data_IF_625658224583
#
_entry.id   IF_625658224583
#
_cell.length_a   1.000
_cell.length_b   1.000
_cell.length_c   1.000
_cell.angle_alpha   90.00
_cell.angle_beta   90.00
_cell.angle_gamma   90.00
#
_symmetry.space_group_name_H-M   'P 1'
#
loop_
_entity.id
_entity.type
_entity.pdbx_description
1 polymer ?
#
# COMPACT_ATOMS: atom_id res chain seq x y z
N UNK A 1 -17.18 -12.59 -13.80
CA UNK A 1 -15.45 -12.42 -14.28
C UNK A 1 -14.38 -11.81 -13.10
N UNK A 2 -13.54 -12.42 -12.74
CA UNK A 2 -13.12 -12.41 -11.99
C UNK A 2 -11.71 -11.05 -12.40
N UNK A 3 -11.94 -9.85 -12.24
CA UNK A 3 -11.12 -8.96 -12.69
C UNK A 3 -9.97 -9.25 -11.41
N UNK A 4 -8.93 -8.91 -12.36
CA UNK A 4 -7.37 -9.28 -11.82
C UNK A 4 -7.09 -7.56 -11.73
N UNK A 5 -7.16 -7.05 -10.36
CA UNK A 5 -6.98 -5.45 -9.84
C UNK A 5 -5.22 -5.86 -9.91
N UNK A 6 -4.71 -5.17 -11.07
CA UNK A 6 -3.22 -4.78 -10.51
C UNK A 6 -3.01 -3.65 -9.76
N UNK A 7 -2.30 -3.35 -8.84
CA UNK A 7 -1.79 -2.27 -8.26
C UNK A 7 -0.54 -2.24 -8.25
N UNK A 8 -0.36 -0.69 -8.80
CA UNK A 8 0.83 -0.60 -8.95
C UNK A 8 1.47 0.72 -8.29
N UNK A 9 2.36 0.53 -7.30
CA UNK A 9 2.90 2.20 -6.43
C UNK A 9 4.35 2.36 -6.18
N UNK A 10 4.81 3.73 -6.49
CA UNK A 10 5.80 4.06 -6.86
C UNK A 10 5.92 5.27 -5.46
N UNK A 11 6.58 5.22 -4.33
CA UNK A 11 7.17 6.32 -3.76
C UNK A 11 8.59 6.23 -3.11
N UNK A 12 8.87 7.46 -2.38
CA UNK A 12 10.24 8.05 -1.76
C UNK A 12 10.44 7.37 -0.87
N UNK A 13 11.60 6.99 -0.60
CA UNK A 13 12.35 6.18 0.68
C UNK A 13 11.77 7.07 1.64
N UNK A 14 11.42 6.52 3.26
CA UNK A 14 11.02 7.96 4.46
C UNK A 14 9.98 8.52 4.28
N UNK A 15 9.09 8.35 3.00
CA UNK A 15 8.07 9.52 2.59
C UNK A 15 6.84 8.53 3.64
N UNK A 16 5.89 8.95 4.20
CA UNK A 16 3.94 8.78 3.83
C UNK A 16 3.61 9.23 3.39
N UNK A 17 2.82 8.49 2.40
CA UNK A 17 1.69 8.78 1.02
C UNK A 17 0.94 8.51 1.94
N UNK A 18 -0.13 8.71 1.07
CA UNK A 18 -2.02 8.28 1.03
C UNK A 18 -2.23 8.70 -0.26
N UNK A 19 -3.16 7.47 -1.05
CA UNK A 19 -3.60 7.49 -2.20
C UNK A 19 -5.08 7.47 -1.91
N UNK A 20 -5.80 8.27 -2.58
CA UNK A 20 -7.47 7.64 -2.57
C UNK A 20 -8.09 7.85 -3.91
N UNK A 21 -8.47 6.50 -4.14
CA UNK A 21 -9.34 6.19 -5.51
C UNK A 21 -10.81 6.34 -5.25
N UNK A 22 -11.11 6.95 -6.51
CA UNK A 22 -12.92 6.50 -6.28
C UNK A 22 -13.19 5.27 -6.89
N UNK A 23 -13.56 4.59 -6.58
CA UNK A 23 -14.61 3.18 -6.97
C UNK A 23 -16.27 3.36 -6.91
N UNK A 24 -16.30 3.30 -8.02
CA UNK A 24 -17.99 3.38 -8.54
C UNK A 24 -18.39 1.80 -7.82
N UNK A 25 -19.07 1.49 -7.30
CA UNK A 25 -20.01 0.06 -6.81
C UNK A 25 -21.36 0.70 -7.26
N UNK A 26 -21.41 -0.08 -8.26
CA UNK A 26 -22.56 -0.36 -9.39
C UNK A 26 -22.69 -1.64 -9.85
N UNK A 27 -24.06 -2.34 -9.98
CA UNK A 27 -24.83 -3.21 -10.58
C UNK A 27 -24.23 -2.83 -12.16
N UNK A 28 -23.49 -3.73 -13.08
CA UNK A 28 -23.41 -3.34 -14.58
C UNK A 28 -24.43 -3.67 -14.97
N UNK A 29 -25.96 -4.25 -14.22
CA UNK A 29 -27.32 -4.34 -14.71
C UNK A 29 -27.58 -3.77 -14.07
N UNK A 30 -28.42 -2.72 -14.50
CA UNK A 30 -30.11 -2.34 -14.07
C UNK A 30 -30.59 -3.19 -13.36
N UNK A 31 -31.11 -2.61 -11.94
CA UNK A 31 -32.27 -3.49 -11.43
C UNK A 31 -33.57 -2.99 -11.85
N UNK A 32 -34.36 -3.56 -12.75
CA UNK A 32 -35.97 -3.37 -12.82
C UNK A 32 -37.07 -3.52 -11.85
N UNK A 33 -38.19 -3.40 -11.73
CA UNK A 33 -38.50 -3.65 -10.78
C UNK A 33 -40.03 -3.11 -11.20
N UNK A 34 -41.16 -4.02 -11.05
CA UNK A 34 -43.01 -3.43 -11.61
C UNK A 34 -43.14 -2.87 -9.72
N UNK A 35 -43.58 -1.16 -9.94
CA UNK A 35 -44.52 -1.00 -8.74
C UNK A 35 -46.11 -0.57 -9.22
N UNK A 36 -46.70 -1.33 -8.38
CA UNK A 36 -48.21 -1.43 -8.05
C UNK A 36 -48.37 0.42 -7.86
N UNK A 37 -49.67 0.76 -8.52
CA UNK A 37 -50.43 2.54 -8.26
C UNK A 37 -50.13 2.62 -6.89
N UNK A 38 -49.30 3.71 -6.48
CA UNK A 38 -49.33 4.04 -5.31
C UNK A 38 -48.20 3.21 -4.29
N UNK A 39 -47.67 2.51 -4.52
CA UNK A 39 -46.71 1.56 -4.10
C UNK A 39 -45.25 2.25 -4.26
N UNK A 40 -44.74 2.47 -3.60
CA UNK A 40 -43.20 3.18 -3.77
C UNK A 40 -42.11 2.13 -3.04
N UNK A 41 -40.68 2.00 -3.47
CA UNK A 41 -39.75 1.56 -3.19
C UNK A 41 -38.40 1.71 -2.74
N UNK A 42 -37.94 1.25 -1.94
CA UNK A 42 -36.61 1.65 -1.27
C UNK A 42 -35.40 0.62 -1.86
N UNK A 43 -34.21 1.38 -2.61
CA UNK A 43 -33.33 0.65 -3.18
C UNK A 43 -32.37 0.67 -1.71
N UNK A 44 -31.68 -0.44 -1.83
CA UNK A 44 -30.20 -0.54 -0.77
C UNK A 44 -28.91 -1.03 -1.23
N UNK A 45 -28.11 -0.19 -1.58
CA UNK A 45 -26.71 -1.05 -2.43
C UNK A 45 -26.12 -1.28 -1.12
N UNK A 46 -25.90 -2.34 -0.92
CA UNK A 46 -24.68 -2.42 0.19
C UNK A 46 -23.29 -3.53 -0.61
N UNK A 47 -21.90 -3.33 0.36
CA UNK A 47 -21.23 -4.07 0.34
C UNK A 47 -20.11 -4.21 1.01
N UNK A 48 -19.54 -5.24 1.24
CA UNK A 48 -18.16 -5.55 2.71
C UNK A 48 -17.29 -4.69 1.99
N UNK A 49 -16.98 -4.19 3.30
CA UNK A 49 -15.42 -3.33 3.11
C UNK A 49 -14.48 -4.50 3.91
N UNK A 50 -13.48 -4.30 2.95
CA UNK A 50 -12.66 -5.47 3.62
C UNK A 50 -11.37 -3.91 3.88
N UNK A 51 -10.09 -4.71 4.33
CA UNK A 51 -8.91 -3.92 4.80
C UNK A 51 -7.30 -4.92 4.07
N UNK A 52 -6.57 -4.92 3.51
CA UNK A 52 -5.58 -5.48 3.12
C UNK A 52 -4.33 -4.88 3.93
N UNK A 53 -3.25 -5.41 5.32
CA UNK A 53 -2.23 -5.03 5.49
C UNK A 53 -1.46 -6.08 4.80
N UNK A 54 -0.15 -5.42 4.62
CA UNK A 54 1.05 -5.84 4.06
C UNK A 54 2.23 -5.12 4.40
N UNK A 55 2.94 -5.76 4.98
CA UNK A 55 4.41 -5.62 5.33
C UNK A 55 5.61 -6.01 4.96
N UNK A 56 6.11 -4.73 4.12
CA UNK A 56 7.49 -5.36 3.10
C UNK A 56 8.58 -4.80 4.04
N UNK A 57 9.43 -6.16 4.73
CA UNK A 57 10.38 -5.94 5.11
C UNK A 57 12.07 -5.58 4.41
N UNK A 58 12.22 -5.00 4.51
CA UNK A 58 13.60 -4.11 3.56
C UNK A 58 14.79 -4.42 4.30
N UNK A 59 15.88 -5.19 3.61
CA UNK A 59 17.24 -4.94 4.55
C UNK A 59 18.04 -4.51 3.92
N UNK A 60 18.41 -3.02 4.16
CA UNK A 60 19.61 -1.98 3.11
C UNK A 60 21.01 -2.31 3.40
N UNK A 61 22.10 -1.67 3.05
CA UNK A 61 23.05 -2.34 3.40
C UNK A 61 24.02 -1.32 2.71
N UNK A 62 24.97 -0.71 3.28
CA UNK A 62 25.73 0.62 2.47
C UNK A 62 26.93 -0.32 2.27
N UNK A 63 27.56 -0.19 0.73
CA UNK A 63 28.49 -0.69 0.03
C UNK A 63 29.57 0.53 -0.76
N UNK A 64 30.30 -0.09 -0.44
CA UNK A 64 31.48 0.62 -1.37
C UNK A 64 32.48 1.33 -0.78
N UNK A 65 33.57 2.48 -0.60
CA UNK A 65 34.62 2.66 0.11
C UNK A 65 34.52 3.94 0.17
N UNK A 66 35.28 4.28 1.69
CA UNK A 66 35.47 6.20 2.19
C UNK A 66 37.06 6.38 1.15
N UNK A 67 36.83 7.23 0.05
CA UNK A 67 38.66 8.30 0.25
C UNK A 67 38.85 8.78 1.51
N UNK A 68 39.53 8.80 1.91
CA UNK A 68 40.51 9.45 3.27
C UNK A 68 42.30 10.33 2.84
N UNK A 69 42.05 10.64 3.00
CA UNK A 69 43.38 11.88 3.15
C UNK A 69 44.19 12.29 4.68
N UNK A 70 44.99 11.57 4.70
CA UNK A 70 45.73 11.44 6.31
C UNK A 70 46.91 12.95 6.14
N UNK A 71 46.93 13.91 6.78
CA UNK A 71 47.80 14.89 6.85
C UNK A 71 49.28 14.00 6.90
N UNK A 72 49.71 13.68 7.63
CA UNK A 72 51.17 12.85 8.23
C UNK A 72 50.85 11.85 6.78
N UNK A 73 52.12 10.91 6.36
CA UNK A 73 51.30 9.45 5.79
C UNK A 73 51.08 8.43 6.87
N UNK A 74 50.13 7.92 6.68
CA UNK A 74 49.93 6.46 6.80
C UNK A 74 50.46 5.29 6.34
N UNK A 75 51.35 4.05 6.74
CA UNK A 75 52.10 3.46 6.24
C UNK A 75 52.74 3.73 4.75
N UNK A 76 53.07 5.30 4.97
CA UNK A 76 53.97 5.96 3.38
C UNK A 76 53.10 6.22 2.66
N UNK A 77 52.17 6.07 3.08
CA UNK A 77 50.94 6.73 1.66
C UNK A 77 49.80 7.51 2.91
N UNK A 78 49.61 8.68 1.75
CA UNK A 78 48.52 10.03 2.58
C UNK A 78 47.08 9.38 2.04
N UNK A 79 47.18 8.80 1.05
CA UNK A 79 45.69 8.47 0.20
C UNK A 79 45.39 6.72 0.53
N UNK A 80 44.10 6.98 1.08
CA UNK A 80 43.21 5.26 1.55
C UNK A 80 42.14 5.41 1.21
N UNK A 81 41.69 4.07 0.46
CA UNK A 81 40.29 3.69 0.12
C UNK A 81 39.78 2.71 0.65
N UNK A 82 39.82 2.38 2.37
CA UNK A 82 39.18 1.75 2.64
C UNK A 82 37.91 1.52 2.71
N UNK A 83 37.40 -0.13 2.78
CA UNK A 83 36.11 -0.25 2.37
C UNK A 83 35.13 0.53 3.29
N UNK A 84 33.79 0.48 3.16
CA UNK A 84 32.60 1.21 4.16
C UNK A 84 32.43 0.50 4.96
N UNK A 85 32.60 -1.08 4.85
CA UNK A 85 32.27 -2.28 6.17
C UNK A 85 33.08 -2.58 7.00
N UNK A 86 34.65 -2.12 6.25
CA UNK A 86 35.79 -1.95 7.22
C UNK A 86 35.37 -1.32 8.29
N UNK A 87 35.37 0.29 7.74
CA UNK A 87 35.68 1.53 8.34
C UNK A 87 34.15 1.27 9.59
N UNK A 88 33.31 1.00 9.51
CA UNK A 88 31.88 1.13 9.82
C UNK A 88 32.14 -0.09 11.14
N UNK A 89 32.54 -1.18 10.74
CA UNK A 89 33.07 -2.88 11.73
C UNK A 89 33.91 -2.27 12.66
N UNK A 90 35.05 -1.24 12.48
CA UNK A 90 36.31 -0.65 13.39
C UNK A 90 35.67 0.38 14.13
N UNK A 91 34.49 1.12 13.47
CA UNK A 91 33.78 2.23 14.72
C UNK A 91 32.82 1.01 15.85
N UNK A 92 32.41 -0.15 15.85
CA UNK A 92 31.20 -0.79 16.04
C UNK A 92 30.20 -0.46 15.51
N UNK A 93 29.88 -0.06 14.64
CA UNK A 93 28.59 0.42 13.65
C UNK A 93 28.25 -0.66 12.63
N UNK A 94 26.64 -1.27 12.84
CA UNK A 94 26.07 -1.92 12.06
C UNK A 94 26.02 -1.44 10.86
N UNK A 95 26.26 -2.14 9.51
CA UNK A 95 26.66 -2.10 8.04
C UNK A 95 25.11 -1.54 7.26
N UNK A 96 24.24 -2.43 7.86
CA UNK A 96 23.08 -2.92 7.46
C UNK A 96 21.74 -2.17 8.46
N UNK A 97 20.53 -1.75 8.11
CA UNK A 97 19.36 -1.33 8.63
C UNK A 97 18.45 -1.97 7.93
N UNK A 98 17.28 -2.57 8.63
CA UNK A 98 15.77 -2.94 8.57
C UNK A 98 15.00 -1.65 8.99
N UNK A 99 14.72 -1.68 7.40
CA UNK A 99 13.47 -0.73 7.23
C UNK A 99 11.91 -1.44 7.02
N UNK A 100 11.10 -1.27 7.55
CA UNK A 100 9.56 -1.77 7.80
C UNK A 100 8.81 -0.91 6.79
N UNK A 101 8.09 -1.17 5.85
CA UNK A 101 7.06 -0.50 4.99
C UNK A 101 5.70 -1.54 5.15
N UNK A 102 4.49 -0.59 5.78
CA UNK A 102 3.22 -1.01 5.83
C UNK A 102 2.27 -0.44 4.88
N UNK A 103 1.46 -1.30 4.23
CA UNK A 103 0.68 -0.80 3.05
C UNK A 103 -0.50 -1.23 3.21
N UNK A 104 -1.54 -0.29 3.23
CA UNK A 104 -2.61 -0.50 3.75
C UNK A 104 -3.42 -0.38 2.75
N UNK A 105 -4.18 -1.57 2.00
CA UNK A 105 -5.11 -1.06 0.66
C UNK A 105 -6.55 -1.71 1.32
N UNK A 106 -7.73 -0.26 1.23
CA UNK A 106 -9.17 -0.61 1.58
C UNK A 106 -9.70 -1.17 0.06
N UNK A 107 -10.55 -2.01 0.54
CA UNK A 107 -11.28 -2.76 -0.66
C UNK A 107 -12.92 -3.13 -0.26
N UNK A 108 -13.86 -3.12 -1.44
CA UNK A 108 -15.05 -3.36 -1.00
C UNK A 108 -15.28 -5.07 -2.61
N UNK A 109 -16.09 -5.61 -1.42
CA UNK A 109 -16.53 -6.89 -2.32
C UNK A 109 -17.75 -7.24 -1.85
N UNK A 110 -18.55 -8.08 -3.03
CA UNK A 110 -19.93 -8.39 -2.54
C UNK A 110 -20.86 -7.25 -2.68
N UNK A 111 -21.01 -6.85 -3.96
CA UNK A 111 -21.73 -5.44 -3.97
C UNK A 111 -22.93 -6.09 -4.21
N UNK A 112 -24.31 -5.82 -3.51
CA UNK A 112 -25.28 -6.19 -3.62
C UNK A 112 -26.24 -4.86 -4.05
N UNK A 113 -27.14 -5.27 -4.53
CA UNK A 113 -28.64 -3.90 -4.64
C UNK A 113 -29.94 -5.07 -3.88
N UNK A 114 -30.69 -4.57 -3.39
CA UNK A 114 -31.63 -5.15 -2.75
C UNK A 114 -33.05 -4.05 -2.57
N UNK A 115 -34.07 -4.38 -3.20
CA UNK A 115 -35.43 -3.38 -3.28
C UNK A 115 -36.50 -4.07 -2.56
N UNK A 116 -36.92 -3.42 -1.94
CA UNK A 116 -37.87 -3.10 -0.76
C UNK A 116 -39.11 -2.94 -0.81
N UNK A 117 -40.13 -3.03 -0.63
CA UNK A 117 -41.69 -2.09 -0.37
C UNK A 117 -41.21 -1.23 0.30
N UNK A 118 -41.44 0.44 0.03
CA UNK A 118 -41.65 1.15 1.27
C UNK A 118 -42.51 0.88 2.71
N UNK A 119 -43.48 0.57 2.81
CA UNK A 119 -44.72 0.61 3.57
C UNK A 119 -44.48 -0.72 4.47
N UNK A 120 -44.29 -1.68 3.80
CA UNK A 120 -44.24 -3.01 4.29
C UNK A 120 -43.14 -3.92 4.81
N UNK A 121 -41.45 -2.73 4.25
CA UNK A 121 -40.28 -3.39 4.16
C UNK A 121 -40.24 -4.67 3.67
N UNK A 122 -41.18 -5.56 3.05
CA UNK A 122 -40.74 -6.57 2.39
C UNK A 122 -39.83 -6.85 1.64
N UNK A 123 -39.06 -7.88 0.41
CA UNK A 123 -38.41 -7.69 -0.24
C UNK A 123 -39.25 -7.60 -1.73
N UNK A 124 -39.14 -6.51 -2.67
CA UNK A 124 -39.75 -6.43 -4.23
C UNK A 124 -38.73 -7.18 -4.77
#
# INVERSE_FOLDING_TARGET
>A
MMGTTGFSYTTSWGESEERSETITIGTASGVETELLPGQAATAILSANKGALEVEVVHLAKLRGNVAVNFKIPYKGHHFWVPSIDGVMKSGGLENEVIIKETIKLGFYTDASLKVYDKISGQPL
#
